data_IF_316751583037
#
_entry.id   IF_316751583037
#
_cell.length_a   1.000
_cell.length_b   1.000
_cell.length_c   1.000
_cell.angle_alpha   90.00
_cell.angle_beta   90.00
_cell.angle_gamma   90.00
#
_symmetry.space_group_name_H-M   'P 1'
#
loop_
_entity.id
_entity.type
_entity.pdbx_description
1 polymer ?
#
# COMPACT_ATOMS: atom_id res chain seq x y z
N UNK A 1 -1.36 -16.93 12.14
CA UNK A 1 -0.75 -15.89 11.31
C UNK A 1 -1.12 -15.00 11.31
N UNK A 2 -0.62 -13.46 11.88
CA UNK A 2 -1.12 -12.31 12.49
C UNK A 2 -2.48 -11.98 10.77
N UNK A 3 -3.37 -11.17 10.96
CA UNK A 3 -3.80 -10.32 10.10
C UNK A 3 -2.96 -9.43 9.31
N UNK A 4 -1.92 -8.38 9.15
CA UNK A 4 -0.83 -7.84 8.52
C UNK A 4 -0.20 -8.60 7.22
N UNK A 5 0.58 -10.31 8.22
CA UNK A 5 0.73 -11.03 7.12
C UNK A 5 -0.10 -11.67 6.26
N UNK A 6 -1.25 -11.98 6.36
CA UNK A 6 -2.20 -12.64 5.65
C UNK A 6 -2.68 -11.58 4.15
N UNK A 7 -3.05 -10.33 4.89
CA UNK A 7 -3.37 -9.22 3.86
C UNK A 7 -2.06 -9.06 3.29
N UNK A 8 -0.96 -8.84 3.46
CA UNK A 8 0.53 -8.68 2.98
C UNK A 8 0.58 -10.01 1.96
N UNK A 9 0.32 -11.24 1.85
CA UNK A 9 -0.07 -12.85 1.16
C UNK A 9 -1.07 -12.49 -0.12
N UNK A 10 -2.06 -12.10 0.55
CA UNK A 10 -3.11 -11.91 -0.48
C UNK A 10 -2.95 -10.50 -1.69
N UNK A 11 -2.26 -9.35 -1.31
CA UNK A 11 -1.78 -8.30 -1.52
C UNK A 11 -1.58 -8.57 -3.16
N UNK A 12 -2.66 -7.42 -3.86
CA UNK A 12 -2.48 -7.46 -5.32
C UNK A 12 -3.06 -8.71 -6.08
N UNK A 13 -3.60 -9.49 -5.36
CA UNK A 13 -3.90 -11.13 -6.38
C UNK A 13 -5.04 -10.67 -7.17
N UNK A 14 -5.94 -9.83 -6.74
CA UNK A 14 -7.65 -9.13 -7.74
C UNK A 14 -6.48 -8.71 -8.91
N UNK A 15 -5.49 -8.20 -9.73
CA UNK A 15 -4.54 -7.60 -10.08
C UNK A 15 -4.74 -9.60 -11.45
N UNK A 16 -4.97 -10.33 -11.29
CA UNK A 16 -4.93 -11.34 -11.82
C UNK A 16 -5.99 -11.53 -12.10
N UNK A 17 -7.19 -11.02 -11.95
CA UNK A 17 -8.59 -11.29 -12.62
C UNK A 17 -8.50 -10.73 -13.79
N UNK A 18 -9.51 -11.40 -14.96
CA UNK A 18 -10.32 -10.78 -16.05
C UNK A 18 -10.84 -9.62 -15.48
N UNK A 19 -11.58 -9.13 -14.54
CA UNK A 19 -12.11 -8.14 -14.12
C UNK A 19 -11.48 -6.95 -13.42
N UNK A 20 -10.42 -7.03 -13.20
CA UNK A 20 -9.46 -6.28 -13.31
C UNK A 20 -9.06 -5.75 -14.17
N UNK A 21 -8.78 -6.67 -14.94
CA UNK A 21 -8.20 -6.45 -16.13
C UNK A 21 -9.04 -5.23 -17.34
N UNK A 22 -10.14 -5.67 -16.87
CA UNK A 22 -11.05 -5.21 -18.11
C UNK A 22 -11.66 -3.60 -17.33
N UNK A 23 -11.55 -3.72 -16.27
CA UNK A 23 -12.16 -2.49 -15.23
C UNK A 23 -11.16 -2.18 -14.19
N UNK A 24 -9.69 -1.45 -14.99
CA UNK A 24 -8.59 -1.17 -14.09
C UNK A 24 -8.93 -0.29 -13.11
N UNK A 25 -9.97 0.61 -12.23
CA UNK A 25 -10.30 1.29 -11.83
C UNK A 25 -10.62 0.62 -10.37
N UNK A 26 -11.12 -0.82 -10.79
CA UNK A 26 -11.64 -2.25 -9.46
C UNK A 26 -10.61 -2.47 -8.96
N UNK A 27 -9.43 -2.20 -9.30
CA UNK A 27 -8.42 -2.94 -8.24
C UNK A 27 -8.73 -2.15 -6.94
N UNK A 28 -8.27 -3.27 -5.69
CA UNK A 28 -8.20 -3.21 -4.27
C UNK A 28 -9.71 -3.53 -3.55
N UNK A 29 -10.74 -3.07 -4.48
CA UNK A 29 -11.88 -3.18 -4.15
C UNK A 29 -12.33 -4.27 -4.91
N UNK A 30 -12.37 -4.87 -5.80
CA UNK A 30 -12.43 -6.62 -5.90
C UNK A 30 -11.75 -7.22 -5.15
N UNK A 31 -10.19 -7.32 -4.48
CA UNK A 31 -9.61 -7.73 -4.01
C UNK A 31 -10.50 -8.25 -2.42
N UNK A 32 -10.98 -6.59 -2.29
CA UNK A 32 -11.59 -6.64 -1.28
C UNK A 32 -12.98 -7.59 -1.23
N UNK A 33 -13.59 -7.55 -2.05
CA UNK A 33 -15.11 -8.25 -2.23
C UNK A 33 -14.58 -9.88 -2.23
N UNK A 34 -13.24 -10.91 -2.83
CA UNK A 34 -12.89 -11.56 -3.13
C UNK A 34 -12.50 -12.13 -1.47
N UNK A 35 -11.93 -11.59 -1.29
CA UNK A 35 -11.27 -11.87 0.33
C UNK A 35 -12.46 -11.90 1.63
N UNK A 36 -13.56 -10.70 1.30
CA UNK A 36 -14.68 -11.34 2.22
C UNK A 36 -15.52 -12.55 1.86
N UNK A 37 -15.38 -12.52 0.36
CA UNK A 37 -16.41 -14.10 -0.24
C UNK A 37 -15.71 -14.94 0.07
N UNK A 38 -14.36 -15.19 0.12
CA UNK A 38 -13.34 -16.18 1.24
C UNK A 38 -13.51 -16.62 2.58
N UNK A 39 -14.29 -15.82 2.99
CA UNK A 39 -14.42 -15.76 4.45
C UNK A 39 -13.06 -15.01 5.09
N UNK A 40 -12.21 -14.72 4.74
CA UNK A 40 -10.98 -13.76 5.32
C UNK A 40 -11.46 -12.57 6.14
N UNK A 41 -10.67 -12.55 7.48
CA UNK A 41 -10.83 -11.20 8.63
C UNK A 41 -10.92 -10.20 7.76
N UNK A 42 -12.17 -9.11 8.42
CA UNK A 42 -12.40 -8.19 7.88
C UNK A 42 -11.58 -6.91 7.70
N UNK A 43 -10.71 -6.70 8.98
CA UNK A 43 -9.14 -6.08 8.88
C UNK A 43 -8.72 -6.46 7.30
N UNK A 44 -8.46 -7.90 6.92
CA UNK A 44 -7.33 -8.15 6.19
C UNK A 44 -8.32 -7.81 4.83
N UNK A 45 -9.62 -7.99 4.66
CA UNK A 45 -10.19 -7.38 3.19
C UNK A 45 -10.45 -6.18 3.33
N UNK A 46 -10.41 -4.98 3.99
CA UNK A 46 -10.27 -3.80 4.24
C UNK A 46 -8.88 -3.01 3.63
N UNK A 47 -7.94 -4.18 4.08
CA UNK A 47 -6.14 -3.67 4.02
C UNK A 47 -6.29 -3.96 2.45
N UNK A 48 -6.90 -4.87 1.71
CA UNK A 48 -6.77 -5.21 0.46
C UNK A 48 -7.09 -3.82 -0.36
N UNK A 49 -8.00 -2.97 -0.14
CA UNK A 49 -8.85 -2.06 -0.75
C UNK A 49 -7.75 -0.96 -0.55
N UNK A 50 -7.46 -1.26 0.94
CA UNK A 50 -6.56 0.45 1.24
C UNK A 50 -4.95 0.67 1.11
N UNK A 51 -4.51 -0.75 0.92
CA UNK A 51 -3.25 -0.77 0.27
C UNK A 51 -2.43 0.42 -0.87
N UNK A 52 -3.50 0.96 -1.86
CA UNK A 52 -3.13 1.51 -2.63
C UNK A 52 -3.30 2.79 -1.99
N UNK A 53 -3.61 3.38 -0.93
CA UNK A 53 -3.79 4.64 -0.10
C UNK A 53 -2.68 4.78 0.50
N UNK A 54 -2.41 6.47 0.49
CA UNK A 54 -2.94 7.77 -0.26
C UNK A 54 -2.24 7.55 -1.41
N UNK A 55 -3.04 7.66 -2.68
CA UNK A 55 -2.86 7.34 -4.20
C UNK A 55 -1.96 8.79 -4.35
N UNK A 56 -2.43 10.01 -3.67
CA UNK A 56 -2.31 11.20 -4.43
C UNK A 56 -2.35 12.54 -3.17
N UNK A 57 -1.60 13.53 -3.02
CA UNK A 57 -1.14 14.66 -2.50
C UNK A 57 -2.89 14.88 -1.48
N UNK A 58 -3.10 14.34 -0.10
CA UNK A 58 -4.63 15.01 0.49
C UNK A 58 -5.39 13.90 0.23
N UNK A 59 -5.03 12.51 -0.43
CA UNK A 59 -5.86 11.75 -0.31
C UNK A 59 -5.93 10.63 1.28
N UNK A 60 -6.88 10.19 1.15
CA UNK A 60 -7.62 9.57 2.64
C UNK A 60 -6.31 8.54 2.76
N UNK A 61 -5.91 8.22 4.08
CA UNK A 61 -5.15 7.49 4.68
C UNK A 61 -5.76 6.27 4.90
N UNK A 62 -5.10 4.85 5.54
CA UNK A 62 -5.74 3.59 5.12
C UNK A 62 -5.94 3.75 6.99
N UNK A 63 -7.22 3.36 7.04
CA UNK A 63 -8.45 3.28 7.98
C UNK A 63 -7.80 3.06 9.27
N UNK A 64 -7.26 1.00 9.51
CA UNK A 64 -6.74 0.51 10.33
C UNK A 64 -5.20 0.13 10.33
N UNK A 65 -4.69 -0.57 11.35
CA UNK A 65 -2.88 -1.20 11.38
C UNK A 65 -2.69 -1.65 10.41
N UNK A 66 -3.32 -2.71 9.86
CA UNK A 66 -3.32 -4.14 8.73
C UNK A 66 -3.09 -3.03 7.67
N UNK A 67 -4.00 -2.38 7.26
CA UNK A 67 -4.01 -1.54 6.07
C UNK A 67 -2.93 -0.50 5.74
N UNK A 68 -2.44 -0.07 7.35
CA UNK A 68 -1.10 1.05 7.45
C UNK A 68 -0.19 -0.06 6.81
N UNK A 69 -0.08 -1.09 7.68
CA UNK A 69 1.20 -1.90 7.43
C UNK A 69 1.50 -2.70 5.76
N UNK A 70 0.84 -2.75 5.36
CA UNK A 70 0.24 -3.50 3.82
C UNK A 70 0.80 -2.07 2.93
N UNK A 71 -0.09 -0.93 3.50
CA UNK A 71 0.43 0.49 2.34
C UNK A 71 1.76 0.58 2.70
N UNK A 72 2.29 0.75 3.34
CA UNK A 72 3.36 0.83 3.76
C UNK A 72 4.51 0.04 3.02
N UNK A 73 4.47 -1.31 3.20
CA UNK A 73 5.14 -1.79 2.35
C UNK A 73 5.32 -1.53 1.17
N UNK A 74 4.15 -1.60 0.44
CA UNK A 74 3.84 -1.45 -0.97
C UNK A 74 4.57 -0.46 -1.22
N UNK A 75 4.26 0.79 -0.76
CA UNK A 75 5.52 1.94 -1.15
C UNK A 75 6.20 1.80 -0.88
N UNK A 76 7.07 1.06 -0.25
CA UNK A 76 8.32 0.92 -0.09
C UNK A 76 9.32 -0.27 -0.80
N UNK A 77 8.72 -0.79 -1.55
CA UNK A 77 9.13 -1.65 -2.43
C UNK A 77 9.85 -0.82 -3.46
N UNK A 78 9.16 0.07 -3.72
CA UNK A 78 9.83 0.73 -5.33
C UNK A 78 11.16 1.40 -4.84
N UNK A 79 10.77 2.24 -3.89
CA UNK A 79 12.14 2.80 -3.56
C UNK A 79 13.44 1.82 -3.14
N UNK A 80 12.86 0.75 -2.38
CA UNK A 80 14.31 -0.01 -2.02
C UNK A 80 14.64 -0.65 -2.78
N UNK A 81 14.09 -1.06 -4.09
CA UNK A 81 14.67 -1.55 -5.54
C UNK A 81 15.30 -0.87 -6.09
N UNK A 82 15.03 0.64 -6.44
CA UNK A 82 15.37 1.37 -6.83
C UNK A 82 17.23 1.86 -5.95
N UNK A 83 17.21 2.10 -5.15
CA UNK A 83 18.16 2.52 -4.38
C UNK A 83 18.91 1.79 -4.39
N UNK A 84 18.36 -0.36 -4.29
CA UNK A 84 19.12 -1.50 -4.34
C UNK A 84 19.66 -1.23 -5.39
N UNK A 85 19.71 -0.99 -6.60
CA UNK A 85 20.58 -1.02 -7.70
C UNK A 85 20.97 0.17 -8.12
N UNK A 86 21.38 1.15 -7.19
CA UNK A 86 21.87 2.38 -7.63
C UNK A 86 21.46 3.16 -8.38
N UNK A 87 20.22 3.37 -8.80
CA UNK A 87 19.60 4.19 -9.69
C UNK A 87 18.40 5.28 -9.22
N UNK A 88 19.51 6.10 -7.76
CA UNK A 88 19.13 7.20 -7.43
C UNK A 88 18.44 8.34 -8.41
N UNK A 89 17.35 9.40 -8.03
CA UNK A 89 16.69 10.08 -8.51
C UNK A 89 18.02 11.01 -8.52
N UNK A 90 18.56 11.59 -9.73
CA UNK A 90 19.14 12.09 -10.50
C UNK A 90 18.61 13.90 -10.66
N UNK A 91 18.73 14.88 -9.99
CA UNK A 91 18.19 16.45 -9.86
C UNK A 91 16.44 16.22 -9.99
N UNK A 92 16.09 17.47 -10.26
CA UNK A 92 14.39 17.70 -10.46
C UNK A 92 13.66 16.26 -10.76
N UNK A 93 13.87 15.85 -11.43
CA UNK A 93 13.20 14.57 -12.14
C UNK A 93 12.90 13.52 -11.22
N UNK A 94 11.59 13.11 -11.23
CA UNK A 94 10.73 12.04 -10.33
C UNK A 94 10.32 10.69 -10.78
N UNK A 95 11.37 10.10 -11.84
CA UNK A 95 11.20 9.55 -13.08
C UNK A 95 10.24 8.28 -12.61
N UNK A 96 10.86 8.03 -11.19
CA UNK A 96 9.80 6.41 -11.08
C UNK A 96 8.86 6.64 -9.65
N UNK A 97 8.45 8.37 -9.43
CA UNK A 97 7.13 8.38 -8.27
C UNK A 97 7.98 8.30 -6.96
N UNK A 98 9.27 8.38 -6.60
CA UNK A 98 9.93 7.69 -5.80
C UNK A 98 10.06 8.96 -4.57
N UNK A 99 9.67 10.08 -4.74
CA UNK A 99 9.22 11.39 -3.68
C UNK A 99 7.75 11.39 -3.43
N UNK A 100 7.10 10.85 -4.35
CA UNK A 100 5.87 10.54 -3.70
C UNK A 100 5.37 9.16 -2.90
N UNK A 101 5.91 8.32 -3.35
CA UNK A 101 5.98 7.39 -2.80
C UNK A 101 6.46 6.97 -1.33
N UNK A 102 7.95 8.16 -1.03
CA UNK A 102 8.12 8.18 -0.08
C UNK A 102 7.44 9.24 0.69
N UNK A 103 6.70 10.21 0.44
CA UNK A 103 5.84 11.11 1.01
C UNK A 103 4.34 10.68 1.79
N UNK A 104 3.93 9.30 0.74
CA UNK A 104 2.80 8.61 1.35
C UNK A 104 2.85 8.12 2.51
N UNK A 105 4.40 7.41 2.14
CA UNK A 105 4.57 6.66 3.93
C UNK A 105 4.78 7.35 4.64
N UNK A 106 5.60 8.25 4.54
CA UNK A 106 5.63 9.73 5.75
C UNK A 106 4.42 10.39 6.14
N UNK A 107 3.47 10.35 5.54
CA UNK A 107 2.42 10.16 5.83
C UNK A 107 1.45 9.55 6.53
N UNK A 108 1.38 8.49 6.35
CA UNK A 108 0.74 7.42 6.83
C UNK A 108 1.84 7.12 8.58
N UNK A 109 2.87 7.31 7.93
CA UNK A 109 3.48 7.42 9.74
C UNK A 109 3.23 8.46 10.84
N UNK A 110 3.33 9.65 10.13
CA UNK A 110 3.08 10.45 11.31
C UNK A 110 1.92 11.06 11.63
N UNK A 111 0.93 10.96 10.55
CA UNK A 111 -0.85 11.51 11.21
C UNK A 111 -1.45 9.76 11.36
N UNK A 112 -0.89 8.97 11.58
CA UNK A 112 -1.50 7.71 12.02
C UNK A 112 -0.77 7.62 13.47
N UNK A 113 0.24 8.19 13.62
CA UNK A 113 0.95 8.14 15.06
C UNK A 113 1.53 6.44 15.07
N UNK A 114 1.42 5.64 14.32
CA UNK A 114 1.96 4.69 14.03
C UNK A 114 3.51 4.06 14.41
N UNK A 115 4.71 4.62 14.18
CA UNK A 115 5.68 4.73 14.54
C UNK A 115 6.23 5.97 15.56
N UNK A 116 6.60 5.90 16.74
CA UNK A 116 7.47 7.01 17.40
C UNK A 116 9.16 6.59 16.94
N UNK A 117 8.96 8.07 15.65
CA UNK A 117 10.42 8.26 15.11
C UNK A 117 11.26 8.75 17.20
N UNK A 118 11.46 7.90 17.02
CA UNK A 118 12.68 7.64 18.43
C UNK A 118 13.16 9.08 18.54
N UNK A 119 11.98 10.01 19.63
CA UNK A 119 12.37 11.05 19.58
C UNK A 119 13.42 10.79 20.82
N UNK A 120 14.65 11.29 19.86
CA UNK A 120 15.69 11.63 21.43
C UNK A 120 15.73 12.65 22.19
#
# INVERSE_FOLDING_TARGET
MNHATRAGLLSKCDLMTNMVFEFTDTRGVMGMHYARHDGEAEDVAVALNEQYQPRFAGDALPSNPVACAVAIADKMDTPAGIFGIGQHPKGDKDPFALRRAALGVLRIIVEKNRISICRR
#
